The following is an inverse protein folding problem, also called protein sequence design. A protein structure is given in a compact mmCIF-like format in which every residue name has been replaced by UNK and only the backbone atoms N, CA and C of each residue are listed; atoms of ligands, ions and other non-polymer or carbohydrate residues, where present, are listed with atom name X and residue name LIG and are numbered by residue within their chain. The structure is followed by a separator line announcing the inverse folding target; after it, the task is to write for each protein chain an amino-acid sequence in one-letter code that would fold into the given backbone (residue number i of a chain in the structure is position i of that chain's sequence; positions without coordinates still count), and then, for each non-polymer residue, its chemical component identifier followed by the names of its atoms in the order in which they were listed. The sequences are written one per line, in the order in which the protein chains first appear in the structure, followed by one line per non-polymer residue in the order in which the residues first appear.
data_IF_364175886810
#
_entry.id   IF_364175886810
#
_cell.length_a   1.000
_cell.length_b   1.000
_cell.length_c   1.000
_cell.angle_alpha   90.00
_cell.angle_beta   90.00
_cell.angle_gamma   90.00
#
_symmetry.space_group_name_H-M   'P 1'
#
loop_
_entity.id
_entity.type
_entity.pdbx_description
1 polymer ?
#
# COMPACT_ATOMS: atom_id res chain seq x y z
N UNK A 1 -10.02 -28.18 -10.70
CA UNK A 1 -10.05 -26.98 -11.43
C UNK A 1 -9.28 -26.08 -12.19
N UNK A 2 -10.28 -26.01 -13.49
CA UNK A 2 -9.36 -25.50 -14.65
C UNK A 2 -9.27 -23.97 -14.25
N UNK A 3 -9.10 -22.95 -13.85
CA UNK A 3 -8.62 -21.67 -14.24
C UNK A 3 -8.18 -21.88 -15.87
N UNK A 4 -9.64 -20.61 -16.57
CA UNK A 4 -9.45 -20.07 -18.04
C UNK A 4 -8.21 -19.17 -18.40
N UNK A 5 -7.07 -19.84 -18.74
CA UNK A 5 -6.07 -18.76 -19.01
C UNK A 5 -6.66 -17.58 -19.55
N UNK A 6 -6.05 -16.35 -19.36
CA UNK A 6 -6.65 -15.13 -19.97
C UNK A 6 -7.58 -14.15 -19.00
N UNK A 7 -7.93 -14.52 -17.95
CA UNK A 7 -8.75 -13.69 -17.04
C UNK A 7 -8.25 -13.07 -16.07
N UNK A 8 -7.17 -12.93 -15.66
CA UNK A 8 -6.07 -12.80 -14.44
C UNK A 8 -5.31 -11.76 -14.77
N UNK A 9 -5.59 -10.77 -13.60
CA UNK A 9 -5.33 -9.32 -13.68
C UNK A 9 -5.46 -8.24 -14.92
N UNK A 10 -6.45 -8.42 -15.48
CA UNK A 10 -6.42 -7.28 -16.73
C UNK A 10 -6.77 -5.97 -16.13
N UNK A 11 -6.09 -5.23 -16.56
CA UNK A 11 -5.65 -3.48 -16.59
C UNK A 11 -6.71 -2.80 -16.78
N UNK A 12 -7.11 -1.83 -15.83
CA UNK A 12 -8.52 -1.21 -16.02
C UNK A 12 -10.05 -1.86 -16.04
N UNK A 13 -9.84 -3.26 -15.15
CA UNK A 13 -11.09 -3.55 -14.27
C UNK A 13 -11.17 -3.27 -12.97
N UNK A 14 -12.47 -2.63 -12.94
CA UNK A 14 -12.73 -2.84 -11.10
C UNK A 14 -13.17 -3.22 -10.56
N UNK A 15 -13.12 -3.62 -9.03
CA UNK A 15 -13.31 -4.03 -8.06
C UNK A 15 -14.66 -5.05 -8.38
N UNK A 16 -15.76 -4.44 -8.75
CA UNK A 16 -16.84 -4.63 -8.95
C UNK A 16 -17.00 -5.83 -10.64
N UNK A 17 -15.88 -5.44 -11.57
CA UNK A 17 -15.36 -6.33 -12.49
C UNK A 17 -15.60 -7.39 -12.16
N UNK A 18 -14.27 -8.07 -11.24
CA UNK A 18 -13.43 -8.82 -10.80
C UNK A 18 -14.49 -9.69 -10.29
N UNK A 19 -15.92 -9.15 -9.21
CA UNK A 19 -16.31 -9.78 -8.48
C UNK A 19 -17.85 -10.47 -9.73
N UNK A 20 -18.04 -9.83 -10.58
CA UNK A 20 -18.54 -10.26 -12.02
C UNK A 20 -18.19 -11.51 -12.71
N UNK A 21 -16.94 -10.94 -12.95
CA UNK A 21 -15.89 -12.28 -13.30
C UNK A 21 -15.29 -13.46 -12.54
N UNK A 22 -15.83 -13.94 -11.35
CA UNK A 22 -15.32 -14.82 -10.08
C UNK A 22 -16.64 -15.89 -10.27
N UNK A 23 -17.92 -14.94 -10.63
CA UNK A 23 -19.05 -15.58 -11.16
C UNK A 23 -18.90 -16.35 -12.76
N UNK A 24 -18.46 -15.76 -13.75
CA UNK A 24 -18.30 -16.11 -15.16
C UNK A 24 -17.74 -17.00 -15.33
N UNK A 25 -16.14 -16.82 -14.78
CA UNK A 25 -15.05 -18.11 -15.11
C UNK A 25 -15.58 -19.38 -13.88
N UNK A 26 -16.42 -19.29 -13.59
CA UNK A 26 -17.13 -20.65 -12.74
C UNK A 26 -18.92 -21.44 -13.58
N UNK A 27 -18.87 -19.96 -14.38
CA UNK A 27 -20.45 -20.23 -15.12
C UNK A 27 -20.87 -21.91 -15.61
N UNK A 28 -19.59 -22.72 -16.08
CA UNK A 28 -20.13 -24.23 -16.19
C UNK A 28 -20.08 -24.68 -15.17
N UNK A 29 -19.52 -24.56 -13.66
CA UNK A 29 -19.61 -25.07 -12.59
C UNK A 29 -20.91 -25.28 -11.78
N UNK A 30 -21.00 -24.23 -12.44
CA UNK A 30 -22.45 -23.52 -11.61
C UNK A 30 -23.67 -24.41 -12.30
N UNK A 31 -23.79 -24.02 -13.68
CA UNK A 31 -24.71 -25.09 -14.80
C UNK A 31 -24.60 -25.78 -14.50
N UNK A 32 -23.42 -27.03 -14.07
CA UNK A 32 -23.36 -27.96 -14.05
C UNK A 32 -24.45 -28.64 -12.64
N UNK A 33 -24.18 -27.65 -12.10
CA UNK A 33 -24.71 -27.89 -10.35
C UNK A 33 -26.14 -27.65 -10.90
N UNK A 34 -26.59 -26.48 -11.15
CA UNK A 34 -28.15 -26.29 -11.19
C UNK A 34 -28.47 -27.51 -12.22
N UNK A 35 -28.16 -28.38 -13.29
CA UNK A 35 -28.83 -29.21 -13.87
C UNK A 35 -28.78 -30.65 -12.91
N UNK A 36 -28.11 -30.77 -12.25
CA UNK A 36 -27.99 -31.90 -11.38
C UNK A 36 -28.99 -31.53 -10.05
N UNK A 37 -29.45 -30.77 -9.68
CA UNK A 37 -30.31 -30.57 -8.81
C UNK A 37 -31.51 -30.24 -9.11
N UNK A 38 -32.18 -30.12 -10.59
CA UNK A 38 -32.89 -30.04 -11.53
C UNK A 38 -33.46 -31.72 -11.59
N UNK A 39 -32.58 -32.64 -12.06
CA UNK A 39 -32.36 -34.08 -12.35
C UNK A 39 -32.61 -34.49 -11.38
N UNK A 40 -32.35 -34.47 -9.79
CA UNK A 40 -32.77 -34.87 -8.77
C UNK A 40 -34.15 -34.54 -8.09
N UNK A 41 -34.48 -33.44 -8.35
CA UNK A 41 -36.18 -33.17 -8.56
C UNK A 41 -36.97 -33.75 -9.19
N UNK A 42 -36.43 -33.69 -10.36
CA UNK A 42 -37.10 -34.78 -11.60
C UNK A 42 -37.67 -36.33 -10.75
N UNK A 43 -36.47 -36.21 -10.71
CA UNK A 43 -36.47 -38.30 -10.11
C UNK A 43 -37.51 -38.37 -9.07
N UNK A 44 -37.75 -37.37 -8.10
CA UNK A 44 -38.40 -37.50 -7.01
C UNK A 44 -39.63 -37.41 -7.36
N UNK A 45 -39.83 -36.20 -7.89
CA UNK A 45 -41.32 -35.59 -8.66
C UNK A 45 -41.95 -37.21 -9.18
N UNK A 46 -41.23 -37.89 -10.12
CA UNK A 46 -41.77 -38.64 -11.22
C UNK A 46 -41.61 -40.25 -10.12
N UNK A 47 -40.98 -40.34 -8.86
CA UNK A 47 -41.37 -41.66 -7.94
C UNK A 47 -40.39 -42.49 -8.32
N UNK A 48 -39.22 -41.74 -9.20
CA UNK A 48 -37.89 -42.62 -8.65
C UNK A 48 -36.63 -42.82 -8.13
N UNK A 49 -36.92 -43.72 -7.51
CA UNK A 49 -35.55 -44.05 -6.01
C UNK A 49 -34.44 -44.43 -6.56
N UNK A 50 -33.38 -43.65 -6.99
CA UNK A 50 -32.12 -43.99 -7.00
C UNK A 50 -31.80 -45.69 -5.89
N UNK A 51 -30.91 -46.50 -6.76
CA UNK A 51 -29.83 -47.46 -5.78
C UNK A 51 -28.82 -46.37 -4.82
N UNK A 52 -28.70 -46.94 -3.87
CA UNK A 52 -27.65 -46.43 -3.02
C UNK A 52 -26.19 -45.35 -3.47
N UNK A 53 -25.46 -46.54 -4.48
CA UNK A 53 -24.99 -45.94 -5.22
C UNK A 53 -24.94 -44.24 -5.72
N UNK A 54 -26.11 -44.60 -6.25
CA UNK A 54 -26.27 -43.04 -7.12
C UNK A 54 -26.77 -41.85 -6.45
N UNK A 55 -27.83 -42.64 -5.65
CA UNK A 55 -28.06 -41.58 -4.36
C UNK A 55 -27.20 -40.91 -3.23
N UNK A 56 -25.50 -41.95 -3.18
CA UNK A 56 -24.49 -41.08 -2.77
C UNK A 56 -23.96 -40.19 -3.83
N UNK A 57 -23.43 -40.39 -5.40
CA UNK A 57 -23.53 -39.93 -6.04
C UNK A 57 -23.70 -38.12 -6.26
N UNK A 58 -25.40 -38.17 -6.36
CA UNK A 58 -25.75 -37.31 -6.57
C UNK A 58 -26.06 -36.11 -4.76
N UNK A 59 -25.52 -36.64 -4.02
CA UNK A 59 -25.38 -35.69 -2.64
C UNK A 59 -23.55 -35.35 -2.75
N UNK A 60 -22.61 -36.24 -3.17
CA UNK A 60 -21.40 -35.91 -3.35
C UNK A 60 -21.46 -34.59 -4.39
N UNK A 61 -22.05 -34.71 -5.49
CA UNK A 61 -22.38 -33.63 -6.50
C UNK A 61 -22.71 -32.67 -6.15
N UNK A 62 -24.24 -32.37 -5.40
CA UNK A 62 -24.71 -31.26 -4.11
C UNK A 62 -24.05 -30.77 -3.38
N UNK A 63 -23.02 -31.66 -3.21
CA UNK A 63 -22.34 -30.82 -2.00
C UNK A 63 -20.74 -30.60 -2.30
N UNK A 64 -20.31 -30.79 -3.68
CA UNK A 64 -18.67 -30.04 -4.81
C UNK A 64 -19.65 -28.87 -4.79
N UNK A 65 -20.76 -28.99 -5.43
CA UNK A 65 -21.50 -27.32 -5.68
C UNK A 65 -21.54 -26.26 -4.91
N UNK A 66 -22.14 -27.08 -3.71
CA UNK A 66 -21.69 -25.69 -2.56
C UNK A 66 -20.98 -25.34 -1.90
N UNK A 67 -19.99 -26.30 -2.10
CA UNK A 67 -18.38 -26.16 -1.66
C UNK A 67 -17.86 -24.72 -2.39
N UNK A 68 -18.46 -24.72 -4.01
CA UNK A 68 -17.69 -23.93 -4.90
C UNK A 68 -18.28 -22.61 -5.17
N UNK A 69 -19.46 -23.03 -5.18
CA UNK A 69 -20.46 -21.40 -4.71
C UNK A 69 -20.13 -20.92 -3.02
N UNK A 70 -19.44 -21.12 -2.08
CA UNK A 70 -19.39 -21.18 -0.86
C UNK A 70 -17.99 -20.42 -0.97
N UNK A 71 -16.68 -20.96 -1.89
CA UNK A 71 -15.73 -20.75 -2.28
C UNK A 71 -15.55 -19.14 -2.94
N UNK A 72 -16.52 -18.89 -3.80
CA UNK A 72 -17.02 -17.81 -4.79
C UNK A 72 -17.32 -16.73 -3.78
N UNK A 73 -18.52 -16.95 -3.42
CA UNK A 73 -18.53 -16.02 -2.03
C UNK A 73 -17.17 -15.56 -1.24
N UNK A 74 -17.28 -16.25 -0.52
CA UNK A 74 -15.56 -16.13 0.28
C UNK A 74 -14.45 -15.11 -0.14
N UNK A 75 -14.31 -15.57 -1.56
CA UNK A 75 -13.24 -14.87 -3.03
C UNK A 75 -13.98 -13.57 -2.65
N UNK A 76 -15.32 -13.43 -3.14
CA UNK A 76 -15.99 -11.79 -3.52
C UNK A 76 -16.09 -10.81 -1.98
N UNK A 77 -16.31 -11.39 -0.72
CA UNK A 77 -15.85 -10.72 0.40
C UNK A 77 -14.58 -10.49 0.57
N UNK A 78 -13.90 -11.09 0.24
CA UNK A 78 -12.27 -10.65 0.60
C UNK A 78 -12.32 -9.65 -0.15
N UNK A 79 -12.32 -9.77 -1.85
CA UNK A 79 -12.39 -8.84 -2.98
C UNK A 79 -12.59 -7.23 -1.93
N UNK A 80 -14.08 -7.20 -1.78
CA UNK A 80 -14.96 -6.17 -1.10
C UNK A 80 -14.10 -5.70 0.06
N UNK A 81 -13.70 -6.04 1.06
CA UNK A 81 -13.29 -6.39 2.19
C UNK A 81 -11.40 -5.46 1.68
N UNK A 82 -10.99 -5.79 0.63
CA UNK A 82 -9.60 -5.56 0.46
C UNK A 82 -10.08 -3.62 0.01
N UNK A 83 -11.07 -3.52 -1.20
CA UNK A 83 -11.02 -2.50 -1.50
C UNK A 83 -11.46 -1.41 -0.22
N UNK A 84 -12.42 -1.60 0.29
CA UNK A 84 -12.38 -1.01 1.41
C UNK A 84 -11.83 -0.52 2.52
N UNK A 85 -10.48 -1.50 2.17
CA UNK A 85 -9.23 -0.75 3.74
C UNK A 85 -8.55 -0.35 2.44
N UNK A 86 -8.22 0.07 1.05
CA UNK A 86 -7.76 0.61 0.46
C UNK A 86 -7.69 1.63 0.12
N UNK A 87 -9.13 2.04 -0.20
CA UNK A 87 -9.92 3.52 -0.21
C UNK A 87 -9.81 4.03 1.28
N UNK A 88 -10.53 3.52 2.49
CA UNK A 88 -9.98 4.42 3.76
C UNK A 88 -8.33 4.39 4.11
N UNK A 89 -7.45 3.72 3.25
CA UNK A 89 -5.99 4.21 3.46
C UNK A 89 -5.39 5.26 2.41
N UNK A 90 -6.21 5.59 1.58
CA UNK A 90 -6.12 6.20 0.39
C UNK A 90 -6.75 7.40 0.97
N UNK A 91 -7.72 7.68 1.39
CA UNK A 91 -8.31 8.73 1.96
C UNK A 91 -7.27 9.03 3.14
N UNK A 92 -6.78 8.41 4.16
CA UNK A 92 -5.78 8.68 5.07
C UNK A 92 -4.46 8.84 4.85
N UNK A 93 -4.44 8.60 3.30
CA UNK A 93 -2.84 9.19 2.59
C UNK A 93 -3.19 10.77 2.32
N UNK A 94 -4.27 10.99 1.87
CA UNK A 94 -4.93 12.21 1.17
C UNK A 94 -4.64 13.27 2.16
N UNK A 95 -5.06 12.91 3.14
CA UNK A 95 -5.64 13.79 4.04
C UNK A 95 -4.16 13.85 4.88
N UNK A 96 -3.61 13.42 4.91
CA UNK A 96 -2.21 13.20 5.66
C UNK A 96 -1.00 14.66 5.21
N UNK A 97 -1.21 14.40 3.59
CA UNK A 97 -0.57 14.95 3.12
C UNK A 97 -1.04 16.38 2.55
N UNK A 98 -2.30 16.66 2.78
CA UNK A 98 -3.02 18.38 2.52
C UNK A 98 -2.40 19.08 4.21
N UNK A 99 -2.45 18.01 5.34
CA UNK A 99 -2.13 18.43 6.65
C UNK A 99 -0.67 18.71 6.31
N UNK A 100 0.51 17.62 5.67
CA UNK A 100 1.70 18.29 5.50
C UNK A 100 1.97 19.13 4.70
N UNK A 101 1.40 19.65 3.98
CA UNK A 101 0.92 20.87 3.31
C UNK A 101 1.04 22.19 3.54
N UNK A 102 -0.47 22.07 4.25
CA UNK A 102 -0.41 23.18 5.28
C UNK A 102 0.44 23.90 6.16
N UNK A 103 0.98 22.79 7.13
CA UNK A 103 2.33 23.16 7.76
C UNK A 103 3.41 23.34 7.19
N UNK A 104 3.52 23.27 5.84
CA UNK A 104 5.27 23.30 4.80
C UNK A 104 4.59 24.71 4.66
N UNK A 105 3.36 25.55 3.86
CA UNK A 105 3.24 26.75 3.75
C UNK A 105 3.01 27.51 4.94
N UNK A 106 2.90 27.41 6.47
CA UNK A 106 2.70 28.12 7.24
C UNK A 106 4.19 28.33 8.03
N UNK A 107 5.04 27.00 7.70
CA UNK A 107 6.33 27.07 8.25
C UNK A 107 7.54 28.16 7.14
N UNK A 108 6.90 28.13 5.75
CA UNK A 108 7.49 29.54 5.22
C UNK A 108 7.00 30.43 5.26
N UNK A 109 5.78 30.80 4.90
CA UNK A 109 5.49 31.73 6.16
C UNK A 109 5.91 32.82 7.21
N UNK A 110 6.08 31.79 8.32
CA UNK A 110 6.99 32.13 9.25
C UNK A 110 8.54 32.58 9.10
N UNK A 111 8.49 31.70 7.95
CA UNK A 111 10.38 31.58 8.40
C UNK A 111 10.82 33.20 7.32
N UNK A 112 9.36 33.18 5.94
CA UNK A 112 9.27 34.93 5.75
C UNK A 112 9.71 35.94 6.33
N UNK A 113 8.54 36.05 7.27
CA UNK A 113 7.92 36.97 8.30
C UNK A 113 9.41 37.24 9.00
N UNK A 114 10.08 36.15 9.74
CA UNK A 114 11.68 36.08 10.18
C UNK A 114 12.37 36.97 9.68
N UNK A 115 12.83 36.58 7.97
CA UNK A 115 13.58 37.06 7.09
C UNK A 115 13.48 38.53 7.27
N UNK A 116 11.86 38.49 6.45
CA UNK A 116 11.89 40.53 6.75
C UNK A 116 11.95 41.18 7.92
N UNK A 117 11.92 40.88 9.00
CA UNK A 117 12.26 41.33 10.40
C UNK A 117 13.77 41.41 10.66
N UNK A 118 14.34 40.24 10.42
CA UNK A 118 15.71 40.70 10.34
C UNK A 118 16.25 41.65 9.01
N UNK A 119 15.85 41.97 8.20
CA UNK A 119 16.67 42.59 7.27
C UNK A 119 15.64 44.15 6.87
N UNK A 120 14.45 44.26 7.79
CA UNK A 120 13.75 45.50 7.38
C UNK A 120 13.46 46.38 8.47
N UNK A 121 14.02 45.84 10.48
CA UNK A 121 13.79 46.14 11.62
C UNK A 121 14.80 46.09 12.41
N UNK A 122 15.57 47.15 12.36
CA UNK A 122 16.66 47.53 12.67
C UNK A 122 16.90 47.23 14.21
N UNK A 123 16.13 47.15 14.81
CA UNK A 123 15.96 46.52 16.81
C UNK A 123 16.24 45.38 16.39
N UNK A 124 15.15 44.50 15.77
CA UNK A 124 15.66 42.87 15.29
C UNK A 124 16.82 42.29 14.65
N UNK A 125 17.49 43.34 14.05
CA UNK A 125 18.77 43.28 12.94
C UNK A 125 19.81 42.97 14.06
N UNK A 126 19.64 43.90 14.88
CA UNK A 126 20.99 44.28 15.78
C UNK A 126 20.53 43.59 16.81
N UNK A 127 19.49 43.03 18.01
CA UNK A 127 19.53 41.88 18.84
C UNK A 127 20.19 40.43 17.89
N UNK A 128 19.67 40.19 17.12
CA UNK A 128 20.30 39.15 15.77
C UNK A 128 21.38 38.74 15.74
N UNK A 129 22.10 40.21 15.07
CA UNK A 129 23.70 40.46 15.26
C UNK A 129 23.96 39.80 16.51
N UNK A 130 23.79 40.35 17.48
CA UNK A 130 24.35 40.28 18.82
C UNK A 130 24.47 38.95 19.35
N UNK A 131 23.55 38.18 19.02
CA UNK A 131 23.08 36.67 19.27
C UNK A 131 24.13 36.17 18.27
N UNK A 132 24.41 36.50 17.11
CA UNK A 132 25.20 35.36 15.95
C UNK A 132 26.42 35.76 16.35
N UNK A 133 27.00 37.12 16.67
CA UNK A 133 28.20 37.40 17.26
C UNK A 133 28.24 36.37 18.63
N UNK A 134 27.75 36.07 19.70
CA UNK A 134 27.70 35.20 20.69
C UNK A 134 28.03 33.88 20.73
N UNK A 135 27.30 33.91 19.29
CA UNK A 135 27.10 31.99 19.27
C UNK A 135 28.35 32.08 18.41
N UNK A 136 29.17 33.03 17.69
CA UNK A 136 30.17 32.50 17.05
C UNK A 136 31.14 32.41 18.09
N UNK A 137 31.43 33.38 18.80
CA UNK A 137 32.34 33.32 20.27
C UNK A 137 32.64 32.44 21.06
N UNK A 138 31.29 31.72 21.49
CA UNK A 138 31.28 30.48 21.76
C UNK A 138 31.68 29.21 21.42
N UNK A 139 31.51 29.06 19.91
CA UNK A 139 32.04 27.73 19.08
C UNK A 139 33.45 28.26 18.90
N UNK A 140 34.13 29.30 19.03
CA UNK A 140 35.53 29.38 18.58
C UNK A 140 36.26 28.48 19.66
N UNK A 141 37.21 27.76 18.65
CA UNK A 141 38.27 26.90 19.12
C UNK A 141 38.99 27.51 20.50
N UNK A 142 39.09 27.23 21.88
CA UNK A 142 39.97 27.73 23.04
C UNK A 142 41.30 27.43 22.59
N UNK A 143 42.19 28.08 22.67
CA UNK A 143 43.75 27.85 22.23
C UNK A 143 43.79 26.64 22.98
N UNK A 144 44.59 25.47 21.90
CA UNK A 144 44.70 24.17 22.48
C UNK A 144 45.84 24.27 23.11
N UNK A 145 45.91 23.54 24.21
CA UNK A 145 46.98 23.48 25.27
C UNK A 145 48.70 23.43 24.68
N UNK A 146 49.48 23.52 25.17
CA UNK A 146 50.88 23.19 24.12
C UNK A 146 51.45 21.82 24.27
N UNK A 147 50.79 20.90 24.08
CA UNK A 147 51.15 20.12 23.97
C UNK A 147 50.46 18.78 23.36
N UNK A 148 49.24 19.28 22.14
CA UNK A 148 48.22 18.88 21.70
C UNK A 148 49.25 18.45 20.14
N UNK A 149 49.46 16.99 20.11
CA UNK A 149 50.04 16.16 18.86
C UNK A 149 49.05 16.74 17.79
N UNK A 150 49.38 16.93 16.71
CA UNK A 150 49.34 17.48 15.57
C UNK A 150 49.44 16.39 14.03
N UNK A 151 48.35 15.60 14.17
CA UNK A 151 48.64 14.41 12.70
C UNK A 151 48.64 15.48 11.57
N UNK A 152 49.64 15.00 10.67
CA UNK A 152 49.54 15.89 9.45
C UNK A 152 47.86 15.24 8.80
N UNK A 153 47.48 16.23 8.19
CA UNK A 153 46.55 16.19 7.17
C UNK A 153 46.74 15.71 6.10
N UNK A 154 48.31 15.35 5.61
CA UNK A 154 48.30 14.99 3.81
C UNK A 154 49.20 13.32 4.55
N UNK A 155 48.31 12.08 4.46
CA UNK A 155 49.11 11.39 4.53
C UNK A 155 49.58 11.04 2.77
N UNK A 156 51.10 10.49 2.40
CA UNK A 156 51.42 10.98 1.71
C UNK A 156 51.40 9.05 1.20
N UNK A 157 51.31 8.94 -0.28
CA UNK A 157 51.05 7.66 -0.55
C UNK A 157 49.50 7.13 -0.32
N UNK A 158 48.51 7.58 0.01
CA UNK A 158 47.06 7.30 0.02
C UNK A 158 46.84 7.00 -1.98
N UNK A 159 47.25 5.59 -2.12
CA UNK A 159 46.68 5.04 -3.34
C UNK A 159 45.25 5.26 -3.14
N UNK A 160 44.52 6.47 -3.78
CA UNK A 160 43.12 6.72 -4.71
C UNK A 160 42.81 6.02 -5.19
N UNK A 161 41.98 5.00 -5.18
CA UNK A 161 41.18 4.41 -6.65
C UNK A 161 40.18 5.05 -6.93
N UNK A 162 40.79 6.18 -8.09
CA UNK A 162 39.47 7.24 -8.20
C UNK A 162 37.97 6.22 -9.10
N UNK A 163 36.58 6.10 -8.55
CA UNK A 163 35.94 5.23 -9.12
C UNK A 163 35.60 5.92 -10.76
N UNK A 164 35.74 5.16 -11.93
CA UNK A 164 35.31 6.23 -12.86
C UNK A 164 34.03 5.52 -12.91
N UNK A 165 33.31 6.68 -12.84
CA UNK A 165 31.29 6.71 -12.98
C UNK A 165 31.63 6.38 -14.38
N UNK A 166 30.75 5.55 -15.09
CA UNK A 166 29.98 5.13 -16.50
C UNK A 166 28.86 6.17 -16.74
#
# INVERSE_FOLDING_TARGET
MLLIPGFEALPGLSTEDYITLSIVTRYLDFKVGEVWDEISKELSLEGVRPVTPDEEALDTIAKMTEDTARRVITQQSSMLEQRDKEDVSEEKRMYTEIRSNWKQQELTAQSWEHFVAKTSNYKILKETKEHQERSIDSSRPKPKHKEAIFHPTQIHGLQITNFVGG
#
